data_IF_652595954337
#
_entry.id   IF_652595954337
#
_cell.length_a   1.000
_cell.length_b   1.000
_cell.length_c   1.000
_cell.angle_alpha   90.00
_cell.angle_beta   90.00
_cell.angle_gamma   90.00
#
_symmetry.space_group_name_H-M   'P 1'
#
loop_
_entity.id
_entity.type
_entity.pdbx_description
1 polymer ?
#
# COMPACT_ATOMS: atom_id res chain seq x y z
N UNK A 1 14.20 -1.62 10.61
CA UNK A 1 14.54 -2.37 9.05
C UNK A 1 13.88 -2.27 8.09
N UNK A 2 14.19 -1.16 6.87
CA UNK A 2 13.54 -1.43 5.17
C UNK A 2 12.28 -0.18 5.52
N UNK A 3 12.19 0.69 5.58
CA UNK A 3 11.55 2.15 4.91
C UNK A 3 12.40 2.03 3.39
N UNK A 4 12.05 0.75 2.56
CA UNK A 4 12.44 0.91 1.49
C UNK A 4 11.41 1.24 0.35
N UNK A 5 11.18 2.29 -0.20
CA UNK A 5 10.75 2.83 -1.21
C UNK A 5 9.35 2.67 -1.12
N UNK A 6 8.71 3.57 0.00
CA UNK A 6 7.48 3.47 -0.35
C UNK A 6 6.78 4.48 -1.70
N UNK A 7 7.23 4.66 -2.91
CA UNK A 7 7.13 5.84 -3.87
C UNK A 7 7.22 4.59 -4.95
N UNK A 8 7.97 3.36 -5.73
CA UNK A 8 8.14 1.83 -6.08
C UNK A 8 6.86 1.10 -5.57
N UNK A 9 6.38 1.52 -4.59
CA UNK A 9 5.15 0.53 -4.32
C UNK A 9 4.00 0.90 -4.96
N UNK A 10 3.90 2.27 -4.98
CA UNK A 10 2.59 3.37 -5.28
C UNK A 10 2.30 3.21 -6.98
N UNK A 11 3.16 2.78 -8.02
CA UNK A 11 3.40 2.38 -9.29
C UNK A 11 2.85 1.36 -9.57
N UNK A 12 3.39 0.10 -8.40
CA UNK A 12 2.83 -1.62 -8.72
C UNK A 12 1.15 -1.71 -7.93
N UNK A 13 0.99 -1.01 -7.52
CA UNK A 13 -0.36 -0.51 -6.86
C UNK A 13 -2.04 -0.18 -7.23
N UNK A 14 -1.78 0.43 -8.56
CA UNK A 14 -3.14 1.18 -9.38
C UNK A 14 -3.23 -0.49 -10.23
N UNK A 15 -2.46 -1.47 -10.53
CA UNK A 15 -2.85 -2.23 -11.41
C UNK A 15 -3.11 -3.70 -10.16
N UNK A 16 -3.19 -3.44 -9.14
CA UNK A 16 -3.79 -4.31 -8.01
C UNK A 16 -5.21 -3.65 -7.14
N UNK A 17 -5.32 -2.72 -7.70
CA UNK A 17 -6.38 -2.25 -7.26
C UNK A 17 -7.54 -2.50 -8.11
N UNK A 18 -7.27 -3.15 -9.69
CA UNK A 18 -8.20 -3.87 -10.44
C UNK A 18 -8.81 -5.14 -9.29
N UNK A 19 -8.28 -5.56 -8.36
CA UNK A 19 -8.02 -6.76 -7.59
C UNK A 19 -9.01 -6.42 -6.16
N UNK A 20 -9.56 -5.51 -6.75
CA UNK A 20 -10.36 -4.95 -4.78
C UNK A 20 -11.07 -5.93 -4.25
N UNK A 21 -11.12 -6.71 -3.42
CA UNK A 21 -12.14 -7.69 -3.13
C UNK A 21 -13.96 -7.64 -3.13
N UNK A 22 -14.34 -7.47 -4.09
CA UNK A 22 -15.47 -7.58 -4.56
C UNK A 22 -16.65 -7.64 -3.14
N UNK A 23 -17.94 -7.00 -3.12
CA UNK A 23 -18.88 -7.27 -1.95
C UNK A 23 -19.03 -8.96 -1.67
N UNK A 24 -18.59 -9.46 -2.38
CA UNK A 24 -18.62 -11.59 -2.33
C UNK A 24 -17.84 -11.25 -1.59
N UNK A 25 -16.39 -11.10 -1.95
CA UNK A 25 -15.46 -11.44 -0.83
C UNK A 25 -15.19 -10.97 0.63
N UNK A 26 -16.08 -9.44 0.87
CA UNK A 26 -16.26 -9.26 1.88
C UNK A 26 -17.64 -9.74 2.50
N UNK A 27 -18.37 -10.59 1.68
CA UNK A 27 -19.87 -11.19 1.94
C UNK A 27 -19.17 -12.60 3.23
N UNK A 28 -18.25 -13.69 2.13
CA UNK A 28 -17.96 -14.47 2.10
C UNK A 28 -17.37 -14.44 3.51
N UNK A 29 -15.94 -13.17 3.92
CA UNK A 29 -15.41 -12.87 5.46
C UNK A 29 -16.24 -13.06 6.25
N UNK A 30 -17.49 -12.21 6.30
CA UNK A 30 -18.52 -12.00 7.12
C UNK A 30 -19.66 -13.03 7.55
N UNK A 31 -19.80 -14.50 6.52
CA UNK A 31 -20.05 -15.43 6.76
C UNK A 31 -19.06 -16.45 7.52
N UNK A 32 -18.04 -16.33 7.22
CA UNK A 32 -16.73 -17.13 7.91
C UNK A 32 -16.92 -16.70 9.13
N UNK A 33 -17.01 -15.47 9.72
CA UNK A 33 -16.48 -14.92 10.88
C UNK A 33 -17.90 -15.47 11.80
N UNK A 34 -19.20 -15.16 11.31
CA UNK A 34 -20.39 -16.21 12.21
C UNK A 34 -20.25 -17.16 12.03
N UNK A 35 -19.43 -18.10 11.07
CA UNK A 35 -19.33 -19.41 11.43
C UNK A 35 -18.38 -19.85 12.91
N UNK A 36 -17.78 -19.23 12.57
CA UNK A 36 -16.57 -19.31 13.75
C UNK A 36 -17.39 -18.65 14.95
N UNK A 37 -18.42 -17.72 14.82
CA UNK A 37 -18.52 -17.06 16.58
C UNK A 37 -19.47 -18.58 17.02
N UNK A 38 -20.52 -19.06 15.71
CA UNK A 38 -21.29 -20.46 16.06
C UNK A 38 -20.33 -21.67 16.86
N UNK A 39 -19.21 -21.40 16.38
CA UNK A 39 -18.62 -22.90 16.88
C UNK A 39 -17.94 -22.57 17.77
N UNK A 40 -17.79 -21.51 18.34
CA UNK A 40 -17.34 -21.41 19.61
C UNK A 40 -18.32 -20.94 20.64
N UNK A 41 -19.55 -20.99 20.29
CA UNK A 41 -20.32 -20.73 21.19
C UNK A 41 -20.70 -22.41 21.40
N UNK A 42 -20.41 -23.08 20.56
CA UNK A 42 -20.67 -24.86 20.68
C UNK A 42 -19.83 -25.60 21.53
N UNK A 43 -18.53 -24.70 21.27
CA UNK A 43 -17.42 -25.42 22.16
C UNK A 43 -17.90 -24.95 23.63
N UNK A 44 -18.09 -23.90 23.99
CA UNK A 44 -18.59 -23.47 25.23
C UNK A 44 -19.85 -24.29 25.74
N UNK A 45 -20.40 -24.29 24.89
CA UNK A 45 -21.59 -25.43 25.31
C UNK A 45 -21.06 -26.99 26.11
N UNK A 46 -20.32 -27.53 25.30
CA UNK A 46 -19.90 -28.59 25.01
C UNK A 46 -18.71 -28.87 26.22
N UNK A 47 -18.26 -27.86 26.91
CA UNK A 47 -17.46 -27.31 27.91
C UNK A 47 -18.30 -27.08 29.51
N UNK A 48 -19.62 -26.52 29.03
CA UNK A 48 -20.65 -26.21 30.30
C UNK A 48 -21.08 -27.62 30.22
N UNK A 49 -21.54 -28.76 29.40
CA UNK A 49 -22.14 -29.84 29.88
C UNK A 49 -20.94 -31.22 30.02
N UNK A 50 -19.81 -31.01 29.34
CA UNK A 50 -18.12 -31.58 30.10
C UNK A 50 -18.83 -31.22 31.88
N UNK A 51 -18.96 -30.27 32.45
CA UNK A 51 -18.58 -29.66 33.78
C UNK A 51 -19.24 -30.32 34.90
N UNK A 52 -21.13 -30.34 34.03
CA UNK A 52 -22.07 -31.29 34.45
C UNK A 52 -22.07 -32.54 34.55
N UNK A 53 -21.66 -32.99 33.78
CA UNK A 53 -21.49 -34.40 33.68
C UNK A 53 -20.10 -35.11 34.82
N UNK A 54 -19.13 -33.64 34.70
CA UNK A 54 -17.88 -34.86 35.64
C UNK A 54 -18.34 -35.00 37.21
N UNK A 55 -19.18 -34.52 37.48
CA UNK A 55 -19.99 -35.07 38.95
C UNK A 55 -20.61 -36.06 39.40
N UNK A 56 -21.07 -36.67 38.22
CA UNK A 56 -21.83 -38.25 38.79
C UNK A 56 -21.47 -39.53 38.88
N UNK A 57 -20.27 -39.62 38.75
CA UNK A 57 -20.10 -41.56 39.49
C UNK A 57 -19.23 -41.86 39.99
N UNK A 58 -19.78 -41.98 41.19
CA UNK A 58 -19.21 -42.88 41.75
C UNK A 58 -20.36 -44.03 41.43
N UNK A 59 -20.23 -45.86 41.40
CA UNK A 59 -20.77 -47.22 41.02
C UNK A 59 -20.51 -47.45 39.99
N UNK A 60 -19.47 -48.56 39.84
CA UNK A 60 -19.39 -50.37 39.50
C UNK A 60 -20.01 -50.46 37.71
N UNK A 61 -19.14 -51.50 37.81
CA UNK A 61 -18.62 -53.04 37.38
C UNK A 61 -18.97 -53.14 35.35
N UNK A 62 -17.42 -53.55 35.26
CA UNK A 62 -17.57 -54.07 33.93
C UNK A 62 -17.97 -54.27 32.35
N UNK A 63 -16.76 -54.96 31.42
CA UNK A 63 -16.56 -55.03 30.07
C UNK A 63 -16.62 -54.19 28.55
N UNK A 64 -15.54 -53.89 28.14
CA UNK A 64 -15.54 -53.23 26.89
C UNK A 64 -13.84 -52.56 27.26
N UNK A 65 -13.11 -53.68 26.36
CA UNK A 65 -12.01 -52.70 26.44
C UNK A 65 -11.68 -51.38 25.22
N UNK A 66 -11.65 -50.71 26.02
CA UNK A 66 -11.14 -49.45 25.35
C UNK A 66 -11.23 -48.12 26.25
N UNK A 67 -10.07 -47.88 26.71
CA UNK A 67 -9.96 -47.03 28.19
C UNK A 67 -10.67 -45.41 27.87
N UNK A 68 -12.00 -45.48 28.03
CA UNK A 68 -12.58 -43.95 27.86
C UNK A 68 -11.25 -42.87 28.42
N UNK A 69 -10.55 -42.54 28.92
CA UNK A 69 -9.64 -41.65 29.44
C UNK A 69 -8.53 -41.32 27.63
N UNK A 70 -8.57 -42.25 27.09
CA UNK A 70 -7.52 -42.39 25.51
C UNK A 70 -9.03 -42.09 24.46
N UNK A 71 -9.62 -42.16 24.36
CA UNK A 71 -11.01 -41.40 23.92
C UNK A 71 -10.91 -39.76 24.11
N UNK A 72 -10.97 -39.76 25.13
CA UNK A 72 -11.33 -38.16 25.73
C UNK A 72 -10.20 -37.20 25.61
N UNK A 73 -9.18 -37.79 25.53
CA UNK A 73 -7.52 -37.46 25.33
C UNK A 73 -7.30 -37.23 23.89
N UNK A 74 -7.91 -37.92 23.13
CA UNK A 74 -7.59 -38.20 21.68
C UNK A 74 -7.97 -36.63 21.16
N UNK A 75 -10.22 -36.37 21.27
CA UNK A 75 -10.75 -35.71 21.47
C UNK A 75 -10.28 -34.29 21.70
N UNK A 76 -9.85 -33.87 23.16
CA UNK A 76 -9.19 -33.05 23.37
C UNK A 76 -8.19 -32.31 22.77
N UNK A 77 -6.93 -33.60 22.78
CA UNK A 77 -6.16 -32.84 21.31
C UNK A 77 -6.60 -32.79 19.95
N UNK A 78 -7.40 -33.30 19.19
CA UNK A 78 -8.08 -33.05 18.49
C UNK A 78 -8.77 -31.31 18.04
N UNK A 79 -9.44 -31.25 19.06
CA UNK A 79 -9.76 -29.72 19.13
C UNK A 79 -8.91 -28.51 19.57
N UNK A 80 -7.80 -28.91 20.50
CA UNK A 80 -6.67 -28.37 20.68
C UNK A 80 -5.88 -28.18 19.16
N UNK A 81 -5.82 -28.97 18.51
CA UNK A 81 -4.85 -29.25 17.49
C UNK A 81 -6.03 -27.80 16.32
N UNK A 82 -7.31 -27.97 16.31
CA UNK A 82 -7.82 -27.03 15.93
C UNK A 82 -8.25 -25.77 15.91
N UNK A 83 -8.20 -25.45 17.54
CA UNK A 83 -8.19 -24.43 17.88
C UNK A 83 -6.78 -23.44 17.33
N UNK A 84 -5.77 -23.55 17.98
CA UNK A 84 -4.46 -23.48 17.20
C UNK A 84 -4.30 -23.06 15.84
N UNK A 85 -4.38 -23.95 14.69
CA UNK A 85 -4.96 -23.85 13.43
C UNK A 85 -5.71 -22.26 13.04
N UNK A 86 -6.72 -22.91 14.50
CA UNK A 86 -7.61 -21.28 13.84
C UNK A 86 -6.65 -19.99 14.43
N UNK A 87 -6.50 -19.70 15.40
CA UNK A 87 -5.57 -18.65 16.10
C UNK A 87 -4.33 -18.25 15.01
N UNK A 88 -3.57 -18.77 14.38
CA UNK A 88 -2.66 -18.87 13.53
C UNK A 88 -3.52 -18.30 11.76
N UNK A 89 -4.82 -18.87 11.91
CA UNK A 89 -5.57 -18.25 10.65
C UNK A 89 -5.61 -17.04 10.91
N UNK A 90 -6.34 -16.48 12.10
CA UNK A 90 -6.60 -15.17 12.47
C UNK A 90 -5.41 -14.23 12.73
N UNK A 91 -3.98 -14.94 12.95
CA UNK A 91 -2.91 -13.85 12.92
C UNK A 91 -2.85 -13.66 11.75
N UNK A 92 -2.65 -14.26 10.91
CA UNK A 92 -2.27 -13.82 9.03
C UNK A 92 -3.16 -13.37 8.68
N UNK A 93 -4.67 -13.62 8.79
CA UNK A 93 -5.28 -12.20 8.67
C UNK A 93 -5.52 -11.08 9.06
N UNK A 94 -5.12 -10.90 10.74
CA UNK A 94 -5.00 -9.64 11.00
C UNK A 94 -3.60 -9.11 10.52
N UNK A 95 -2.89 -9.61 10.24
CA UNK A 95 -1.45 -8.99 9.63
C UNK A 95 -1.89 -8.37 8.26
N UNK A 96 -2.44 -9.28 7.45
CA UNK A 96 -3.03 -8.39 6.25
C UNK A 96 -3.86 -7.42 6.41
N UNK A 97 -4.86 -7.51 7.51
CA UNK A 97 -5.43 -5.80 7.99
C UNK A 97 -4.69 -4.63 8.03
N UNK A 98 -3.54 -5.05 8.68
CA UNK A 98 -2.64 -3.77 9.12
C UNK A 98 -1.88 -3.35 8.05
N UNK A 99 -1.40 -4.54 6.84
CA UNK A 99 -0.98 -4.24 5.49
C UNK A 99 -1.98 -2.97 5.20
N UNK A 100 -3.02 -3.60 5.01
CA UNK A 100 -4.25 -2.83 3.97
C UNK A 100 -4.26 -1.27 4.81
N UNK A 101 -4.50 -1.28 5.98
CA UNK A 101 -4.78 -0.10 6.55
C UNK A 101 -3.76 0.77 6.46
N UNK A 102 -2.57 0.24 6.65
CA UNK A 102 -0.89 1.37 5.91
C UNK A 102 -1.21 1.99 4.63
N UNK A 103 -1.82 0.61 3.67
CA UNK A 103 -1.91 1.07 2.52
C UNK A 103 -3.05 2.32 2.58
N UNK A 104 -4.32 2.14 2.99
CA UNK A 104 -5.35 3.04 3.04
C UNK A 104 -4.80 4.87 3.31
N UNK A 105 -4.13 4.60 4.60
CA UNK A 105 -3.30 5.66 5.20
C UNK A 105 -2.32 6.48 4.28
N UNK A 106 -1.96 5.70 3.68
CA UNK A 106 -0.76 6.56 1.78
C UNK A 106 -1.94 7.07 0.99
N UNK A 107 -2.95 5.96 0.35
CA UNK A 107 -3.89 7.01 -0.36
C UNK A 107 -4.38 7.97 0.69
N UNK A 108 -4.95 8.13 1.58
CA UNK A 108 -5.66 9.42 2.46
C UNK A 108 -4.99 10.24 2.03
N UNK A 109 -3.14 10.40 2.42
CA UNK A 109 -2.30 11.43 2.19
C UNK A 109 -2.28 11.63 0.94
N UNK A 110 -2.35 10.83 -0.10
CA UNK A 110 -2.09 11.18 -1.72
C UNK A 110 -3.09 12.03 -2.04
N UNK A 111 -4.46 11.72 -1.84
CA UNK A 111 -5.66 12.46 -1.85
C UNK A 111 -6.19 13.62 -1.29
N UNK A 112 -5.65 13.78 -0.20
CA UNK A 112 -5.67 15.10 0.33
C UNK A 112 -4.42 16.13 -0.12
N UNK A 113 -3.71 15.74 -1.28
CA UNK A 113 -2.55 16.48 -1.15
C UNK A 113 -2.60 16.86 -3.40
N UNK A 114 -3.86 15.99 -3.65
CA UNK A 114 -3.88 16.09 -5.31
C UNK A 114 -4.26 17.11 -5.17
N UNK A 115 -3.57 17.76 -6.91
CA UNK A 115 -4.41 19.49 -7.22
C UNK A 115 -4.60 18.80 -8.75
N UNK A 116 -5.72 19.42 -9.06
CA UNK A 116 -6.52 19.02 -10.76
C UNK A 116 -6.44 20.29 -11.26
N UNK A 117 -5.60 21.50 -11.16
CA UNK A 117 -5.03 22.67 -11.91
C UNK A 117 -3.85 22.88 -12.27
N UNK A 118 -3.17 21.81 -12.37
CA UNK A 118 -2.11 21.92 -13.34
C UNK A 118 -0.71 22.49 -11.95
N UNK A 119 -1.05 22.71 -11.07
CA UNK A 119 -0.13 23.19 -10.03
C UNK A 119 0.46 22.11 -8.70
N UNK A 120 1.44 21.94 -8.73
CA UNK A 120 2.15 20.89 -7.73
C UNK A 120 3.03 21.99 -6.80
N UNK A 121 2.47 21.61 -5.26
CA UNK A 121 3.47 22.14 -4.64
C UNK A 121 4.27 20.51 -3.82
N UNK A 122 5.09 20.47 -3.15
CA UNK A 122 5.81 19.77 -3.18
C UNK A 122 7.12 19.75 -2.19
N UNK A 123 6.39 19.52 -0.99
CA UNK A 123 7.33 19.91 0.47
C UNK A 123 8.18 18.46 0.66
N UNK A 124 9.63 18.95 0.72
CA UNK A 124 9.82 17.23 1.16
C UNK A 124 10.93 17.94 2.41
N UNK A 125 10.43 17.28 3.54
CA UNK A 125 10.41 17.44 4.81
C UNK A 125 11.84 16.40 5.32
N UNK A 126 12.74 16.61 6.12
CA UNK A 126 13.53 15.81 6.69
C UNK A 126 14.70 15.91 5.53
N UNK A 127 15.21 16.81 5.16
CA UNK A 127 15.89 17.05 4.40
C UNK A 127 17.26 16.75 4.13
N UNK A 128 17.82 17.44 5.33
CA UNK A 128 18.92 16.31 5.97
C UNK A 128 19.65 14.98 5.59
N UNK A 129 18.50 14.18 6.29
CA UNK A 129 18.38 12.85 6.20
C UNK A 129 18.03 12.28 4.91
N UNK A 130 17.35 12.53 3.88
CA UNK A 130 16.85 12.48 2.97
C UNK A 130 18.56 12.66 1.61
N UNK A 131 18.86 13.41 2.19
CA UNK A 131 20.29 13.70 1.36
C UNK A 131 21.19 13.13 1.94
N UNK A 132 21.13 12.51 2.79
CA UNK A 132 22.31 11.55 3.09
C UNK A 132 22.11 9.76 3.02
N UNK A 133 20.53 9.90 2.56
CA UNK A 133 19.69 8.41 1.99
C UNK A 133 20.32 8.73 0.74
N UNK A 134 20.31 9.61 -0.01
CA UNK A 134 20.86 9.90 -1.37
C UNK A 134 22.59 9.78 -1.62
N UNK A 135 23.40 10.42 -0.78
CA UNK A 135 24.55 9.58 -0.88
C UNK A 135 24.91 8.60 -0.78
N UNK A 136 24.37 8.08 0.27
CA UNK A 136 24.60 6.44 1.15
C UNK A 136 24.43 5.91 0.05
N UNK A 137 23.43 5.78 -1.29
CA UNK A 137 22.55 5.06 -1.87
C UNK A 137 21.91 4.46 -1.29
N UNK A 138 20.97 4.54 -0.40
CA UNK A 138 19.95 3.87 0.23
C UNK A 138 18.68 4.38 -0.37
N UNK A 139 18.63 5.26 -0.80
CA UNK A 139 17.17 6.46 -1.78
C UNK A 139 17.37 7.19 -2.17
N UNK A 140 17.88 6.81 -3.67
CA UNK A 140 18.66 7.55 -4.59
C UNK A 140 17.54 8.74 -5.48
N UNK A 141 16.29 8.38 -5.13
CA UNK A 141 15.26 9.50 -5.63
C UNK A 141 14.28 9.43 -5.09
N UNK A 142 13.24 10.51 -5.40
CA UNK A 142 11.89 10.89 -4.32
C UNK A 142 10.74 11.31 -5.60
N UNK A 143 9.39 10.87 -5.66
CA UNK A 143 8.75 11.39 -6.27
C UNK A 143 7.40 11.76 -5.52
N UNK A 144 6.94 13.26 -6.23
CA UNK A 144 6.28 13.74 -5.14
C UNK A 144 4.57 13.40 -5.25
N UNK A 145 3.67 13.92 -4.81
CA UNK A 145 2.14 12.96 -5.12
C UNK A 145 1.74 13.07 -6.77
N UNK A 146 1.23 12.83 -6.93
CA UNK A 146 0.48 13.15 -8.64
C UNK A 146 -0.37 14.49 -8.25
N UNK A 147 -0.13 14.96 -9.51
CA UNK A 147 -1.09 16.13 -9.85
C UNK A 147 -1.75 16.08 -11.21
N UNK A 148 -2.53 17.07 -11.43
CA UNK A 148 -3.50 16.69 -12.86
C UNK A 148 -3.93 18.13 -13.31
N UNK A 149 -4.01 17.98 -14.72
CA UNK A 149 -4.11 19.24 -15.22
C UNK A 149 -5.51 20.07 -15.28
N UNK A 150 -6.48 18.42 -14.78
CA UNK A 150 -7.87 18.79 -14.87
C UNK A 150 -8.76 17.73 -14.00
N UNK A 151 -9.60 17.90 -13.73
CA UNK A 151 -10.60 16.32 -12.90
C UNK A 151 -10.45 15.55 -13.72
N UNK A 152 -10.66 15.38 -14.89
CA UNK A 152 -10.09 14.12 -15.98
C UNK A 152 -9.05 14.72 -16.84
N UNK A 153 -7.99 15.16 -16.42
CA UNK A 153 -6.77 15.67 -17.21
C UNK A 153 -5.93 14.90 -16.91
N UNK A 154 -4.57 14.87 -17.81
CA UNK A 154 -3.29 14.27 -17.83
C UNK A 154 -3.15 14.25 -15.99
N UNK A 155 -2.70 12.81 -15.91
CA UNK A 155 -1.53 13.07 -14.54
C UNK A 155 -0.37 12.73 -14.45
N UNK A 156 0.43 13.22 -14.06
CA UNK A 156 1.57 13.60 -13.67
C UNK A 156 2.33 13.69 -12.36
N UNK A 157 3.70 13.66 -12.30
CA UNK A 157 4.52 13.91 -10.97
C UNK A 157 5.72 14.15 -11.07
N UNK A 158 6.16 15.00 -10.21
CA UNK A 158 7.79 15.16 -9.89
C UNK A 158 8.81 14.08 -9.65
N UNK A 159 10.12 14.51 -10.37
CA UNK A 159 11.25 13.35 -9.85
C UNK A 159 11.97 14.05 -8.91
N UNK A 160 12.81 14.05 -7.79
CA UNK A 160 14.26 14.62 -7.66
C UNK A 160 15.30 13.62 -7.06
N UNK A 161 16.53 14.00 -7.64
CA UNK A 161 17.39 13.32 -6.97
C UNK A 161 18.13 14.26 -5.99
N UNK A 162 18.20 14.40 -5.18
CA UNK A 162 18.43 15.26 -4.30
C UNK A 162 20.57 14.95 -3.93
N UNK A 163 20.56 14.34 -4.56
CA UNK A 163 22.22 13.85 -4.96
C UNK A 163 22.82 13.68 -6.28
N UNK A 164 21.49 14.81 -7.31
CA UNK A 164 21.98 14.87 -8.58
C UNK A 164 22.10 13.59 -9.21
N UNK A 165 21.59 13.52 -10.92
CA UNK A 165 21.84 12.77 -11.57
C UNK A 165 22.27 13.01 -13.00
N UNK A 166 22.68 12.01 -13.39
CA UNK A 166 23.23 12.35 -14.96
C UNK A 166 24.69 13.01 -14.71
N UNK A 167 25.03 14.08 -15.19
CA UNK A 167 25.99 15.10 -15.13
C UNK A 167 26.19 15.62 -14.12
N UNK A 168 25.36 16.17 -13.40
CA UNK A 168 25.06 16.68 -12.23
C UNK A 168 24.99 16.07 -11.01
N UNK A 169 25.44 14.59 -11.09
CA UNK A 169 25.42 13.29 -9.90
C UNK A 169 26.55 13.76 -9.16
N UNK A 170 26.14 13.71 -7.51
CA UNK A 170 26.90 14.50 -6.39
C UNK A 170 27.11 16.25 -6.53
N UNK A 171 26.90 16.87 -7.49
CA UNK A 171 27.25 18.13 -7.25
C UNK A 171 25.80 19.05 -7.16
N UNK A 172 24.80 18.48 -7.86
CA UNK A 172 23.72 19.50 -7.76
C UNK A 172 22.97 18.59 -7.57
N UNK A 173 21.04 19.15 -7.46
CA UNK A 173 19.89 19.06 -7.34
C UNK A 173 19.32 18.75 -9.04
N UNK A 174 19.03 17.38 -8.88
CA UNK A 174 18.19 17.13 -10.14
C UNK A 174 17.05 17.01 -10.11
N UNK A 175 16.05 18.13 -10.81
CA UNK A 175 14.31 17.43 -10.87
C UNK A 175 14.06 17.53 -12.33
N UNK A 176 13.16 16.59 -11.78
CA UNK A 176 12.29 16.21 -13.16
C UNK A 176 10.75 15.98 -12.85
N UNK A 177 10.05 15.99 -14.61
CA UNK A 177 8.88 16.08 -14.48
C UNK A 177 8.37 14.52 -15.05
N UNK A 178 7.48 14.41 -14.98
CA UNK A 178 7.10 12.93 -15.34
C UNK A 178 5.40 12.63 -15.74
N UNK A 179 5.34 12.40 -17.10
CA UNK A 179 4.05 11.89 -16.85
C UNK A 179 3.29 10.95 -16.74
N UNK A 180 2.55 10.36 -16.18
CA UNK A 180 2.21 8.93 -15.71
C UNK A 180 0.75 8.43 -16.40
N UNK A 181 0.73 7.36 -16.32
CA UNK A 181 -0.51 6.47 -17.06
C UNK A 181 -1.82 7.34 -16.17
N UNK A 182 -2.93 8.15 -16.96
CA UNK A 182 -3.99 8.31 -16.31
C UNK A 182 -5.04 7.63 -17.05
N UNK A 183 -6.26 7.99 -15.67
CA UNK A 183 -7.82 6.94 -16.45
C UNK A 183 -8.13 7.57 -17.65
N UNK A 184 -8.42 8.82 -18.14
CA UNK A 184 -8.69 9.24 -19.22
C UNK A 184 -7.65 9.64 -20.06
N UNK A 185 -6.63 9.06 -20.35
CA UNK A 185 -5.33 8.82 -21.64
C UNK A 185 -6.26 8.78 -22.80
N UNK A 186 -7.16 8.03 -22.76
CA UNK A 186 -8.10 7.48 -24.26
C UNK A 186 -8.56 8.84 -24.62
N UNK A 187 -8.72 10.01 -24.09
CA UNK A 187 -9.74 11.06 -24.37
C UNK A 187 -8.60 11.87 -24.05
N UNK A 188 -7.08 12.09 -23.81
CA UNK A 188 -6.62 13.33 -24.03
C UNK A 188 -6.04 13.54 -25.52
N UNK A 189 -5.38 14.38 -25.89
CA UNK A 189 -4.60 14.85 -26.92
C UNK A 189 -2.93 14.01 -26.67
N UNK A 190 -2.12 13.89 -27.34
CA UNK A 190 -0.98 13.21 -27.62
C UNK A 190 0.06 13.33 -28.71
N UNK A 191 1.22 13.68 -28.44
CA UNK A 191 2.17 13.61 -27.52
C UNK A 191 1.65 14.78 -26.43
N UNK A 192 1.77 15.26 -25.18
CA UNK A 192 1.92 15.43 -24.80
C UNK A 192 2.55 17.08 -24.46
N UNK A 193 2.13 18.15 -25.17
CA UNK A 193 2.60 19.68 -25.26
C UNK A 193 2.24 20.81 -24.41
N UNK A 194 2.07 20.71 -23.01
CA UNK A 194 1.84 21.89 -22.36
C UNK A 194 2.75 22.27 -22.17
N UNK A 195 2.49 23.85 -21.80
CA UNK A 195 4.23 24.64 -21.40
C UNK A 195 4.39 24.21 -19.62
N UNK A 196 5.98 23.28 -19.11
CA UNK A 196 6.19 22.85 -17.68
C UNK A 196 7.17 24.17 -17.51
N UNK A 197 6.41 24.44 -16.57
CA UNK A 197 7.29 25.39 -15.37
C UNK A 197 7.44 24.49 -13.75
N UNK A 198 9.28 24.54 -13.65
CA UNK A 198 9.54 23.96 -12.56
C UNK A 198 10.48 24.43 -11.90
N UNK A 199 10.28 24.99 -10.40
CA UNK A 199 11.23 25.74 -9.89
C UNK A 199 11.27 25.12 -8.35
N UNK A 200 12.61 25.69 -7.50
CA UNK A 200 12.54 25.69 -6.53
C UNK A 200 11.96 27.07 -5.60
N UNK A 201 11.04 26.88 -4.19
CA UNK A 201 10.74 28.30 -3.70
C UNK A 201 11.57 28.60 -2.95
N UNK A 202 12.08 29.28 -2.45
CA UNK A 202 13.11 29.92 -1.37
C UNK A 202 11.78 30.59 -0.64
N UNK A 203 11.68 30.00 0.80
CA UNK A 203 10.98 30.08 2.01
C UNK A 203 11.28 31.59 2.74
N UNK A 204 12.24 32.84 2.24
CA UNK A 204 12.20 33.44 2.59
C UNK A 204 11.12 35.02 1.78
N UNK A 205 10.88 35.64 2.89
CA UNK A 205 9.60 36.74 2.20
C UNK A 205 10.11 37.65 1.15
N UNK A 206 9.44 37.65 0.08
CA UNK A 206 9.96 38.40 -1.17
C UNK A 206 10.93 37.92 -2.23
N UNK A 207 11.48 36.91 -1.77
CA UNK A 207 13.03 35.94 -2.57
C UNK A 207 11.70 35.62 -4.03
N UNK A 208 12.22 35.78 -5.20
CA UNK A 208 11.94 34.83 -6.53
C UNK A 208 12.55 33.66 -6.71
N UNK A 209 11.73 32.45 -6.80
CA UNK A 209 11.62 31.56 -7.12
C UNK A 209 12.43 31.28 -8.05
N UNK A 210 13.88 30.14 -7.91
CA UNK A 210 14.97 29.57 -9.24
C UNK A 210 13.73 28.27 -9.79
N UNK A 211 13.50 29.06 -10.99
CA UNK A 211 12.23 28.85 -11.97
C UNK A 211 12.94 28.50 -13.21
N UNK A 212 12.66 27.29 -14.22
CA UNK A 212 12.95 27.21 -15.36
C UNK A 212 11.55 26.89 -16.17
N UNK A 213 11.50 26.76 -17.48
CA UNK A 213 10.02 26.61 -18.15
C UNK A 213 10.44 25.93 -19.37
N UNK A 214 10.33 24.90 -19.98
CA UNK A 214 9.89 24.23 -21.09
C UNK A 214 8.81 24.07 -21.98
N UNK A 215 9.29 23.56 -23.10
CA UNK A 215 7.52 23.25 -23.75
C UNK A 215 8.36 21.49 -24.03
N UNK A 216 7.32 20.69 -23.75
CA UNK A 216 8.04 19.10 -24.48
C UNK A 216 8.29 19.05 -25.78
N UNK A 217 9.18 17.98 -25.85
CA UNK A 217 9.36 17.46 -27.56
C UNK A 217 8.33 16.50 -27.60
N UNK A 218 7.92 17.08 -28.93
CA UNK A 218 7.21 15.93 -29.06
C UNK A 218 7.12 14.42 -30.13
N UNK A 219 8.70 15.13 -30.52
CA UNK A 219 9.42 13.42 -30.39
C UNK A 219 10.01 12.60 -29.84
N UNK A 220 9.96 13.38 -28.75
CA UNK A 220 10.68 12.37 -27.51
C UNK A 220 9.41 11.54 -26.46
N UNK A 221 10.00 10.10 -26.42
CA UNK A 221 9.22 8.83 -25.94
C UNK A 221 8.74 9.15 -24.13
N UNK A 222 9.22 10.54 -23.90
CA UNK A 222 8.94 10.56 -22.39
C UNK A 222 7.59 11.13 -22.36
N UNK A 223 6.46 12.20 -23.69
CA UNK A 223 6.06 12.72 -23.57
C UNK A 223 4.95 11.83 -24.62
N UNK A 224 4.96 10.83 -24.87
CA UNK A 224 4.40 10.36 -25.75
C UNK A 224 2.93 9.70 -24.50
N UNK A 225 2.19 8.97 -25.17
CA UNK A 225 0.81 8.32 -24.56
C UNK A 225 0.95 7.13 -24.05
N UNK A 226 1.44 6.97 -22.46
CA UNK A 226 2.00 6.01 -21.66
C UNK A 226 1.38 4.76 -21.60
N UNK A 227 1.99 3.78 -21.89
CA UNK A 227 2.20 2.32 -22.55
C UNK A 227 1.88 1.36 -20.57
N UNK A 228 3.16 2.08 -20.15
CA UNK A 228 3.34 2.02 -18.80
C UNK A 228 2.99 2.69 -17.42
N UNK A 229 2.88 2.32 -16.68
CA UNK A 229 2.80 3.35 -15.38
C UNK A 229 3.23 4.75 -15.42
N UNK A 230 4.43 4.98 -15.96
CA UNK A 230 5.10 6.43 -16.38
C UNK A 230 6.31 5.89 -17.37
N UNK A 231 6.22 7.54 -18.35
CA UNK A 231 7.30 7.89 -19.16
C UNK A 231 8.43 7.83 -18.81
N UNK A 232 9.80 7.50 -19.09
CA UNK A 232 11.08 8.26 -18.93
C UNK A 232 11.01 9.52 -18.31
N UNK A 233 11.41 9.61 -17.10
CA UNK A 233 11.46 11.20 -16.29
C UNK A 233 12.81 11.45 -17.47
N UNK A 234 13.10 13.02 -18.02
CA UNK A 234 14.02 14.02 -18.55
C UNK A 234 14.09 14.86 -18.17
N UNK A 235 15.36 15.42 -17.94
CA UNK A 235 16.04 16.22 -17.43
C UNK A 235 16.20 17.30 -18.35
N UNK A 236 16.16 18.52 -18.14
CA UNK A 236 16.70 20.13 -19.16
C UNK A 236 17.44 20.65 -18.04
#
# INVERSE_FOLDING_TARGET
MRVVSTVEKVFGMEELLKNVPSKHTTDNLGRELRSLKDNQEELNRKLSDFDRQGFTSGGDTRRGNTDPSSTVFSKLSGGLEALKKQISNLEKQAAIQDIRLAELDLRFQILETASYNGILIWKIMDFARRKNDAVSGRTYSLFSQPFYTGRFGYKMCGRVYLNGDGMGKGTHLSLFFVVMKGEHDALMPWPFQQNIQMGLLDQQDGSSPVSDSFRPDTSSSSFQRPTTDMNTAILK
#
